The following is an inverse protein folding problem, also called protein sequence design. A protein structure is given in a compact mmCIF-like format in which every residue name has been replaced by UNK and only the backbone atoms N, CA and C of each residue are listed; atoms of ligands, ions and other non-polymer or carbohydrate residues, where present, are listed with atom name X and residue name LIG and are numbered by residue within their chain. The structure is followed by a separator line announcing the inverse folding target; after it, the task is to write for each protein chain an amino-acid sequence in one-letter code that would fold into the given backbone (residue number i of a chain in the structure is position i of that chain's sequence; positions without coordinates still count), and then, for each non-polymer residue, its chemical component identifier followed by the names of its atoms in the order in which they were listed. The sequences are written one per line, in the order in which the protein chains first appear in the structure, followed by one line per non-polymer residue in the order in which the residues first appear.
data_IF_122567348570
#
_entry.id   IF_122567348570
#
_cell.length_a   1.000
_cell.length_b   1.000
_cell.length_c   1.000
_cell.angle_alpha   90.00
_cell.angle_beta   90.00
_cell.angle_gamma   90.00
#
_symmetry.space_group_name_H-M   'P 1'
#
loop_
_entity.id
_entity.type
_entity.pdbx_description
1 polymer ?
#
# COMPACT_ATOMS: atom_id res chain seq x y z
N UNK A 1 28.41 23.98 -5.11
CA UNK A 1 27.98 22.99 -5.00
C UNK A 1 27.58 23.11 -3.80
N UNK A 2 26.09 22.78 -3.78
CA UNK A 2 25.23 22.14 -2.49
C UNK A 2 25.32 20.82 -2.31
N UNK A 3 24.82 20.32 -1.11
CA UNK A 3 24.97 18.81 -0.69
C UNK A 3 24.37 17.94 -1.56
N UNK A 4 22.97 18.81 -1.89
CA UNK A 4 22.05 18.53 -3.19
C UNK A 4 22.11 17.83 -4.61
N UNK A 5 23.46 18.74 -5.33
CA UNK A 5 24.30 18.62 -6.44
C UNK A 5 25.47 18.25 -6.54
N UNK A 6 25.88 17.57 -5.06
CA UNK A 6 26.77 16.01 -4.81
C UNK A 6 25.99 14.98 -4.77
N UNK A 7 24.86 15.04 -4.16
CA UNK A 7 24.47 13.27 -4.67
C UNK A 7 23.59 13.33 -5.54
N UNK A 8 23.28 14.57 -6.05
CA UNK A 8 22.94 13.79 -7.75
C UNK A 8 24.41 13.89 -8.64
N UNK A 9 25.29 14.36 -8.75
CA UNK A 9 26.94 14.00 -9.07
C UNK A 9 26.70 12.10 -8.98
N UNK A 10 26.64 12.01 -7.43
CA UNK A 10 27.23 10.42 -6.77
C UNK A 10 26.10 9.46 -7.73
N UNK A 11 24.76 9.96 -7.27
CA UNK A 11 23.70 9.24 -8.19
C UNK A 11 23.96 8.56 -9.97
N UNK A 12 24.53 9.98 -10.61
CA UNK A 12 24.51 9.63 -11.99
C UNK A 12 26.26 8.84 -12.26
N UNK A 13 27.00 8.86 -11.14
CA UNK A 13 28.16 7.71 -11.25
C UNK A 13 27.90 6.34 -10.92
N UNK A 14 27.13 6.19 -10.06
CA UNK A 14 26.80 4.99 -9.33
C UNK A 14 25.57 3.78 -9.97
N UNK A 15 24.24 4.77 -10.22
CA UNK A 15 23.75 4.05 -11.27
C UNK A 15 23.75 3.43 -12.04
N UNK A 16 22.85 2.57 -12.41
CA UNK A 16 22.57 2.18 -13.90
C UNK A 16 22.10 3.17 -14.73
N UNK A 17 22.54 2.87 -16.07
CA UNK A 17 21.93 3.64 -17.32
C UNK A 17 20.02 3.68 -17.08
N UNK A 18 19.93 2.37 -16.52
CA UNK A 18 18.40 2.57 -16.54
C UNK A 18 17.45 3.11 -15.56
N UNK A 19 18.33 3.34 -14.56
CA UNK A 19 17.52 4.02 -13.06
C UNK A 19 17.11 5.50 -13.27
N UNK A 20 16.35 6.41 -12.56
CA UNK A 20 15.94 7.55 -12.82
C UNK A 20 16.43 8.32 -11.64
N UNK A 21 18.20 8.79 -12.15
CA UNK A 21 18.35 10.07 -11.46
C UNK A 21 17.62 11.33 -10.76
N UNK A 22 18.16 11.69 -9.72
CA UNK A 22 16.75 12.47 -9.17
C UNK A 22 17.02 14.00 -10.02
N UNK A 23 18.24 14.39 -10.64
CA UNK A 23 18.07 15.24 -11.36
C UNK A 23 17.44 15.20 -12.79
N UNK A 24 17.10 14.33 -13.38
CA UNK A 24 16.16 14.03 -14.37
C UNK A 24 15.01 13.46 -14.15
N UNK A 25 14.11 13.96 -12.83
CA UNK A 25 13.10 14.19 -13.08
C UNK A 25 11.95 14.42 -13.59
N UNK A 26 11.08 14.11 -13.81
CA UNK A 26 9.73 15.16 -14.59
C UNK A 26 9.39 15.95 -13.83
N UNK A 27 10.10 16.31 -12.32
CA UNK A 27 9.28 17.09 -12.03
C UNK A 27 8.15 16.93 -11.10
N UNK A 28 7.26 18.35 -10.33
CA UNK A 28 6.38 18.31 -9.98
C UNK A 28 4.92 19.14 -10.42
N UNK A 29 4.22 19.03 -10.05
CA UNK A 29 2.60 19.58 -10.50
C UNK A 29 2.95 21.36 -10.81
N UNK A 30 3.09 21.53 -9.33
CA UNK A 30 3.24 22.75 -8.35
C UNK A 30 5.07 22.90 -8.62
N UNK A 31 6.11 23.79 -9.37
CA UNK A 31 7.26 24.50 -9.01
C UNK A 31 7.02 24.51 -7.68
N UNK A 32 8.93 24.27 -7.36
CA UNK A 32 8.91 24.58 -5.85
C UNK A 32 10.59 24.87 -5.54
N UNK A 33 11.17 26.06 -5.43
CA UNK A 33 12.61 25.81 -4.90
C UNK A 33 13.09 24.73 -4.50
N UNK A 34 14.60 24.44 -4.92
CA UNK A 34 15.36 22.88 -4.95
C UNK A 34 15.66 23.43 -3.49
N UNK A 35 15.86 22.26 -2.32
CA UNK A 35 16.51 22.40 -1.31
C UNK A 35 18.09 22.26 -1.59
N UNK A 36 18.73 22.84 -0.77
CA UNK A 36 20.48 22.98 -0.84
C UNK A 36 20.91 21.49 -0.54
N UNK A 37 20.01 20.45 0.58
CA UNK A 37 20.42 19.51 1.31
C UNK A 37 20.38 17.78 0.63
N UNK A 38 18.81 18.12 0.41
CA UNK A 38 17.72 16.69 -0.08
C UNK A 38 17.93 16.99 -1.34
N UNK A 39 17.73 15.21 -2.35
CA UNK A 39 17.03 15.93 -3.40
C UNK A 39 15.47 15.42 -3.80
N UNK A 40 15.03 15.66 -4.87
CA UNK A 40 13.39 15.85 -5.27
C UNK A 40 13.13 14.20 -4.71
N UNK A 41 13.56 13.09 -4.46
CA UNK A 41 12.95 11.80 -3.97
C UNK A 41 13.02 11.67 -2.29
N UNK A 42 14.46 12.17 -2.43
CA UNK A 42 14.14 12.37 -0.56
C UNK A 42 12.83 13.63 0.02
N UNK A 43 13.13 14.95 -0.60
CA UNK A 43 11.57 14.82 -0.02
C UNK A 43 10.85 14.55 -0.15
N UNK A 44 10.11 13.61 -1.23
CA UNK A 44 8.93 12.76 -1.34
C UNK A 44 8.96 12.05 -0.29
N UNK A 45 9.94 11.34 0.02
CA UNK A 45 9.55 10.27 1.15
C UNK A 45 9.37 11.01 2.52
N UNK A 46 10.02 12.39 2.74
CA UNK A 46 9.96 12.91 3.54
C UNK A 46 8.63 13.17 4.03
N UNK A 47 7.71 14.12 2.97
CA UNK A 47 6.37 14.35 2.58
C UNK A 47 5.34 13.56 3.10
N UNK A 48 5.94 11.90 2.55
CA UNK A 48 4.56 10.69 2.96
C UNK A 48 5.24 10.82 3.99
N UNK A 49 6.21 10.58 4.75
CA UNK A 49 6.51 9.76 6.44
C UNK A 49 5.72 10.56 7.14
N UNK A 50 5.67 12.04 6.79
CA UNK A 50 5.19 13.15 7.84
C UNK A 50 3.19 13.24 7.32
N UNK A 51 3.09 12.89 6.18
CA UNK A 51 1.63 12.80 6.08
C UNK A 51 0.42 11.98 7.47
N UNK A 52 -1.01 13.04 7.25
CA UNK A 52 -2.04 12.00 7.78
C UNK A 52 -2.07 10.36 7.52
N UNK A 53 -2.19 10.14 6.28
CA UNK A 53 -2.64 8.91 5.78
C UNK A 53 -1.52 8.10 6.07
N UNK A 54 -0.10 7.99 5.85
CA UNK A 54 0.93 7.38 6.75
C UNK A 54 0.78 6.79 8.21
N UNK A 55 0.40 7.91 9.18
CA UNK A 55 0.15 7.83 10.48
C UNK A 55 -1.50 6.80 10.77
N UNK A 56 -1.94 6.88 9.57
CA UNK A 56 -3.27 5.44 9.42
C UNK A 56 -3.28 4.46 9.14
N UNK A 57 -2.23 3.86 8.75
CA UNK A 57 -1.56 2.81 8.37
C UNK A 57 -1.36 1.98 10.04
N UNK A 58 -0.83 2.35 10.67
CA UNK A 58 -1.03 2.01 11.87
C UNK A 58 -2.17 1.25 12.60
N UNK A 59 -3.13 1.50 11.91
CA UNK A 59 -4.45 1.69 12.71
C UNK A 59 -5.29 0.40 11.12
N UNK A 60 -5.09 -0.22 10.18
CA UNK A 60 -5.92 -0.13 9.11
C UNK A 60 -5.08 -1.90 9.37
N UNK A 61 -6.30 -3.02 9.22
CA UNK A 61 -5.89 -4.52 9.16
C UNK A 61 -4.59 -4.53 7.48
N UNK A 62 -3.57 -5.17 7.60
CA UNK A 62 -3.49 -6.04 6.88
C UNK A 62 -4.05 -7.21 6.56
N UNK A 63 -4.39 -8.38 7.24
CA UNK A 63 -5.00 -9.52 6.26
C UNK A 63 -5.90 -10.19 7.82
N UNK A 64 -5.55 -10.26 8.80
CA UNK A 64 -6.68 -10.61 9.85
C UNK A 64 -7.04 -9.43 10.50
N UNK A 65 -8.75 -9.16 10.96
CA UNK A 65 -9.41 -8.13 11.04
C UNK A 65 -8.83 -8.04 12.63
N UNK A 66 -8.64 -7.11 12.79
CA UNK A 66 -8.36 -6.12 14.85
C UNK A 66 -8.17 -7.54 15.37
N UNK A 67 -6.82 -8.09 15.14
CA UNK A 67 -6.56 -9.23 16.06
C UNK A 67 -6.34 -8.72 17.73
N UNK A 68 -7.11 -9.40 18.29
CA UNK A 68 -6.66 -9.29 20.12
C UNK A 68 -5.33 -9.61 20.20
N UNK A 69 -3.96 -9.36 19.48
CA UNK A 69 -3.00 -9.48 20.15
C UNK A 69 -1.52 -8.47 19.86
N UNK A 70 -0.55 -8.52 20.00
CA UNK A 70 0.66 -7.62 19.68
C UNK A 70 1.46 -8.01 18.73
N UNK A 71 1.13 -9.15 17.98
CA UNK A 71 2.17 -10.21 17.30
C UNK A 71 1.12 -10.06 15.70
N UNK A 72 0.48 -9.56 15.45
CA UNK A 72 -0.54 -9.66 14.15
C UNK A 72 0.25 -8.40 13.17
N UNK A 73 0.28 -8.29 12.01
CA UNK A 73 0.86 -7.01 11.21
C UNK A 73 -0.51 -6.28 10.93
N UNK A 74 -0.40 -4.83 11.52
CA UNK A 74 -0.68 -3.58 10.56
C UNK A 74 -0.02 -3.27 9.12
N UNK A 75 -1.17 -2.51 8.51
CA UNK A 75 -0.11 -2.21 6.91
C UNK A 75 0.68 -0.92 7.22
N UNK A 76 1.04 -0.37 8.54
CA UNK A 76 2.19 0.18 8.67
C UNK A 76 3.64 -1.10 8.70
N UNK A 77 3.73 -1.85 9.14
CA UNK A 77 4.83 -2.76 9.47
C UNK A 77 4.89 -3.40 8.09
N UNK A 78 3.68 -3.93 7.26
CA UNK A 78 3.62 -4.13 5.65
C UNK A 78 4.69 -3.40 4.98
N UNK A 79 4.23 -2.01 4.86
CA UNK A 79 4.54 -0.62 3.87
C UNK A 79 6.36 -0.88 4.65
N UNK A 80 6.56 -0.58 5.47
CA UNK A 80 8.20 -1.19 6.07
C UNK A 80 8.60 -2.17 5.23
N UNK A 81 7.98 -3.10 5.41
CA UNK A 81 8.69 -4.80 4.66
C UNK A 81 8.82 -4.50 3.10
N UNK A 82 7.48 -4.19 2.47
CA UNK A 82 7.55 -3.98 1.08
C UNK A 82 9.08 -2.66 0.76
N UNK A 83 9.27 -1.67 1.31
CA UNK A 83 10.23 -0.68 1.25
C UNK A 83 11.52 -1.38 1.66
N UNK A 84 11.80 -2.52 2.14
CA UNK A 84 13.37 -3.14 2.46
C UNK A 84 13.33 -3.80 1.75
N UNK A 85 12.21 -4.82 1.30
CA UNK A 85 12.32 -5.54 0.10
C UNK A 85 12.87 -5.02 -1.56
N UNK A 86 12.39 -3.48 -1.65
CA UNK A 86 11.71 -3.04 -2.86
C UNK A 86 13.40 -2.08 -2.85
N UNK A 87 14.47 -2.03 -1.62
CA UNK A 87 15.54 -1.17 -1.97
C UNK A 87 16.58 -1.86 -1.68
N UNK A 88 16.18 -3.52 -1.49
CA UNK A 88 17.28 -4.87 -1.49
C UNK A 88 17.37 -4.92 -3.12
N UNK A 89 16.30 -4.79 -3.52
CA UNK A 89 16.29 -4.81 -5.15
C UNK A 89 16.59 -3.51 -5.77
N UNK A 90 16.16 -2.78 -5.83
CA UNK A 90 17.41 -1.29 -6.72
C UNK A 90 18.72 -1.27 -6.41
N UNK A 91 18.94 -1.58 -5.22
CA UNK A 91 20.68 -1.37 -4.27
C UNK A 91 21.37 -2.53 -5.06
N UNK A 92 20.57 -4.00 -5.61
CA UNK A 92 21.47 -5.17 -5.91
C UNK A 92 21.46 -4.52 -8.15
N UNK A 93 20.43 -4.12 -7.88
CA UNK A 93 20.49 -3.88 -9.74
C UNK A 93 20.66 -1.92 -9.77
N UNK A 94 21.46 -1.51 -9.49
CA UNK A 94 22.01 -0.15 -8.95
C UNK A 94 21.02 0.74 -9.58
N UNK A 95 19.23 0.57 -9.32
CA UNK A 95 18.65 1.47 -9.31
C UNK A 95 18.53 2.73 -8.15
N UNK A 96 17.84 3.72 -8.06
CA UNK A 96 17.30 5.03 -7.03
C UNK A 96 16.88 4.26 -6.00
N UNK A 97 17.56 4.21 -5.50
CA UNK A 97 16.73 3.88 -3.21
C UNK A 97 15.71 4.58 -3.06
N UNK A 98 16.39 5.97 -2.87
CA UNK A 98 15.58 7.15 -2.61
C UNK A 98 13.99 6.87 -3.42
N UNK A 99 14.01 7.11 -4.41
CA UNK A 99 12.76 7.52 -5.65
C UNK A 99 11.73 5.65 -4.82
N UNK A 100 12.54 4.18 -5.26
CA UNK A 100 12.14 2.93 -4.75
C UNK A 100 11.49 3.49 -3.06
N UNK A 101 12.15 3.44 -2.31
CA UNK A 101 11.77 3.98 -1.07
C UNK A 101 10.47 4.62 -0.96
N UNK A 102 10.27 6.44 -1.69
CA UNK A 102 9.25 6.85 -1.62
C UNK A 102 8.21 6.43 -2.24
N UNK A 103 8.32 5.67 -3.70
CA UNK A 103 7.42 4.57 -4.16
C UNK A 103 6.54 3.82 -2.80
N UNK A 104 7.47 2.79 -2.28
CA UNK A 104 6.87 1.88 -1.32
C UNK A 104 6.03 2.76 -0.41
N UNK A 105 6.21 3.97 0.46
CA UNK A 105 6.22 4.12 1.40
C UNK A 105 4.93 4.84 1.57
N UNK A 106 4.52 5.14 0.32
CA UNK A 106 3.08 5.61 -0.25
C UNK A 106 2.38 4.75 -1.06
N UNK A 107 2.70 3.75 -1.13
CA UNK A 107 1.56 2.40 -2.32
C UNK A 107 0.15 2.51 -1.70
N UNK A 108 0.55 2.30 -0.25
CA UNK A 108 -1.27 1.47 0.40
C UNK A 108 -2.07 2.85 1.34
N UNK A 109 -1.78 4.28 1.08
CA UNK A 109 -1.93 5.33 1.71
C UNK A 109 -3.48 5.20 1.52
N UNK A 110 -3.65 4.94 0.13
CA UNK A 110 -5.17 4.67 -0.19
C UNK A 110 -6.45 3.83 0.37
N UNK A 111 -5.86 2.75 1.26
CA UNK A 111 -6.39 1.52 1.90
C UNK A 111 -7.33 2.46 2.37
N UNK A 112 -8.49 1.46 2.48
CA UNK A 112 -9.60 1.36 3.01
C UNK A 112 -9.53 0.87 4.40
N UNK A 113 -10.45 1.15 5.53
CA UNK A 113 -10.97 0.25 6.72
C UNK A 113 -10.83 -1.26 6.37
N UNK A 114 -10.71 -2.05 7.02
CA UNK A 114 -10.50 -3.20 6.60
C UNK A 114 -9.98 -4.06 5.83
N UNK A 115 -8.97 -3.32 5.12
CA UNK A 115 -8.62 -3.89 3.96
C UNK A 115 -9.34 -4.15 2.77
N UNK A 116 -9.27 -5.29 1.58
CA UNK A 116 -9.77 -5.15 1.32
C UNK A 116 -11.08 -5.65 1.05
N UNK A 117 -11.87 -5.37 2.67
CA UNK A 117 -13.04 -6.22 2.65
C UNK A 117 -13.96 -4.82 2.16
N UNK A 118 -13.56 -3.76 2.75
CA UNK A 118 -13.47 -2.15 2.96
C UNK A 118 -13.44 -1.57 1.21
N UNK A 119 -12.46 -1.91 0.55
CA UNK A 119 -12.11 -1.93 -0.93
C UNK A 119 -13.84 -2.20 -1.61
N UNK A 120 -13.68 -3.79 -1.56
CA UNK A 120 -14.49 -4.58 -2.32
C UNK A 120 -16.26 -3.91 -2.10
N UNK A 121 -16.18 -3.55 -0.67
CA UNK A 121 -17.49 -2.38 -0.49
C UNK A 121 -17.86 -1.40 -1.01
N UNK A 122 -16.65 -0.28 -1.29
CA UNK A 122 -16.77 0.71 -1.52
C UNK A 122 -16.41 0.85 -2.86
N UNK A 123 -15.81 -0.05 -4.13
CA UNK A 123 -16.32 -0.36 -5.27
C UNK A 123 -17.11 -0.68 -5.91
N UNK A 124 -18.18 -1.48 -4.83
CA UNK A 124 -19.53 -1.95 -5.43
C UNK A 124 -20.85 -0.46 -5.13
N UNK A 125 -20.46 0.57 -4.13
CA UNK A 125 -20.86 1.84 -3.35
C UNK A 125 -20.72 2.77 -4.54
N UNK A 126 -19.51 2.87 -5.46
CA UNK A 126 -18.92 4.09 -6.26
C UNK A 126 -19.55 3.66 -7.54
N UNK A 127 -20.31 4.18 -8.55
CA UNK A 127 -20.57 4.11 -9.48
C UNK A 127 -18.99 3.60 -10.77
N UNK A 128 -18.32 4.68 -10.61
CA UNK A 128 -16.93 4.50 -11.55
C UNK A 128 -15.74 3.48 -10.62
N UNK A 129 -16.63 2.75 -9.72
CA UNK A 129 -15.96 1.85 -8.66
C UNK A 129 -14.82 2.27 -7.63
N UNK A 130 -13.85 1.35 -7.08
CA UNK A 130 -12.88 1.90 -6.15
C UNK A 130 -11.86 0.92 -5.63
N UNK A 131 -10.82 1.62 -6.54
CA UNK A 131 -9.10 0.81 -6.09
C UNK A 131 -8.38 1.65 -5.02
N UNK A 132 -7.68 0.82 -4.06
CA UNK A 132 -7.17 1.58 -3.39
C UNK A 132 -5.52 2.46 -4.38
N UNK A 133 -5.09 1.79 -5.15
CA UNK A 133 -3.67 2.14 -6.15
C UNK A 133 -4.22 3.85 -6.32
N UNK A 134 -5.67 3.60 -6.49
CA UNK A 134 -6.44 4.96 -7.17
C UNK A 134 -6.17 5.86 -6.09
N UNK A 135 -7.18 5.48 -5.22
CA UNK A 135 -7.20 5.85 -3.70
C UNK A 135 -6.06 6.79 -3.12
N UNK A 136 -5.13 5.63 -3.19
CA UNK A 136 -3.12 6.24 -3.06
C UNK A 136 -2.66 7.49 -3.43
N UNK A 137 -3.02 6.99 -4.71
CA UNK A 137 -2.90 8.77 -5.71
C UNK A 137 -3.76 9.73 -5.26
N UNK A 138 -4.99 9.65 -5.25
CA UNK A 138 -5.70 10.64 -4.66
C UNK A 138 -5.34 11.32 -3.58
N UNK A 139 -5.16 10.49 -2.25
CA UNK A 139 -4.58 11.02 -1.21
C UNK A 139 -3.33 11.80 -1.35
N UNK A 140 -2.56 11.72 -1.74
CA UNK A 140 -0.93 12.13 -2.20
C UNK A 140 -1.36 13.36 -3.09
N UNK A 141 -2.33 13.47 -4.18
CA UNK A 141 -2.55 14.58 -5.02
C UNK A 141 -3.49 15.52 -4.20
N UNK A 142 -4.68 15.03 -3.31
CA UNK A 142 -5.78 15.97 -3.56
C UNK A 142 -6.11 15.91 -1.99
N UNK A 143 -5.89 14.78 -0.82
CA UNK A 143 -6.35 14.97 0.17
C UNK A 143 -5.96 15.22 1.38
N UNK A 144 -4.46 15.11 0.96
CA UNK A 144 -3.35 15.71 2.00
C UNK A 144 -3.07 17.01 1.82
N UNK A 145 -2.20 17.43 3.31
CA UNK A 145 -1.84 18.91 3.60
C UNK A 145 -3.21 19.86 2.99
N UNK A 146 -4.80 19.48 3.83
CA UNK A 146 -5.54 20.21 3.63
C UNK A 146 -5.80 19.97 2.44
N UNK A 147 -6.02 19.74 1.50
CA UNK A 147 -7.08 19.30 0.10
C UNK A 147 -5.90 20.04 -0.69
N UNK A 148 -4.49 20.06 -0.15
CA UNK A 148 -3.80 20.81 -1.21
C UNK A 148 -2.13 19.61 -1.91
N UNK A 149 -2.67 18.25 -1.48
CA UNK A 149 -1.72 17.39 -1.93
C UNK A 149 -0.33 17.66 -1.48
N UNK A 150 0.80 16.55 -1.88
CA UNK A 150 1.93 16.21 -1.41
C UNK A 150 2.57 17.11 -2.36
N UNK A 151 2.31 17.37 -3.45
CA UNK A 151 2.81 17.39 -4.69
C UNK A 151 4.50 16.87 -4.48
N UNK A 152 3.87 15.53 -5.15
CA UNK A 152 4.91 14.85 -5.20
C UNK A 152 5.54 14.72 -6.60
N UNK A 153 6.66 14.44 -6.83
CA UNK A 153 7.41 14.12 -8.12
C UNK A 153 6.31 13.15 -9.08
N UNK A 154 6.43 13.33 -10.14
CA UNK A 154 6.06 12.29 -11.39
C UNK A 154 6.03 10.67 -10.69
N UNK A 155 7.43 10.57 -10.95
CA UNK A 155 7.83 8.93 -10.91
C UNK A 155 7.22 8.33 -9.29
N UNK A 156 7.10 9.09 -8.52
CA UNK A 156 6.67 8.86 -6.79
C UNK A 156 5.54 8.64 -7.54
N UNK A 157 4.40 9.54 -8.04
CA UNK A 157 2.94 8.95 -8.04
C UNK A 157 2.71 8.37 -9.26
N UNK A 158 3.45 7.81 -10.24
CA UNK A 158 3.23 6.91 -11.24
C UNK A 158 3.22 5.45 -10.20
N UNK A 159 4.61 5.30 -9.56
CA UNK A 159 5.04 4.14 -8.75
C UNK A 159 3.61 4.03 -7.89
N UNK A 160 3.28 4.60 -6.90
CA UNK A 160 1.86 4.98 -6.41
C UNK A 160 0.90 3.85 -7.14
N UNK A 161 0.74 4.83 -8.42
CA UNK A 161 -0.53 4.35 -9.26
C UNK A 161 -0.19 3.03 -9.56
N UNK A 162 0.95 2.35 -10.09
CA UNK A 162 1.19 1.33 -10.92
C UNK A 162 1.58 0.18 -9.90
N UNK A 163 1.95 0.32 -8.79
CA UNK A 163 2.17 -0.90 -7.58
C UNK A 163 1.57 -1.83 -7.95
N UNK A 164 -0.05 -1.95 -8.13
CA UNK A 164 -0.89 -3.11 -8.23
C UNK A 164 -2.11 -2.58 -9.90
N UNK A 165 -2.66 -3.59 -9.66
CA UNK A 165 -3.94 -3.37 -10.96
C UNK A 165 -3.10 -3.54 -12.42
N UNK A 166 -3.98 -3.43 -13.34
CA UNK A 166 -3.56 -3.28 -15.01
C UNK A 166 -2.43 -2.59 -15.40
N UNK A 167 -2.30 -1.45 -14.72
CA UNK A 167 -1.35 -0.39 -15.76
C UNK A 167 0.53 -0.68 -14.95
N UNK A 168 1.08 -0.69 -16.11
CA UNK A 168 2.39 -1.30 -15.17
C UNK A 168 3.37 -0.16 -14.85
N UNK A 169 4.52 -0.24 -13.96
CA UNK A 169 4.97 1.39 -13.37
C UNK A 169 5.98 1.54 -14.57
N UNK A 170 6.17 3.13 -14.87
CA UNK A 170 7.07 3.42 -16.15
C UNK A 170 8.32 3.58 -15.61
N UNK A 171 9.13 3.62 -14.47
CA UNK A 171 10.21 3.17 -13.90
C UNK A 171 10.76 2.29 -13.13
N UNK A 172 11.38 1.20 -13.71
CA UNK A 172 12.35 0.32 -12.68
C UNK A 172 12.13 -0.03 -11.02
N UNK A 173 12.23 1.07 -10.55
CA UNK A 173 12.15 1.88 -9.41
C UNK A 173 10.40 0.99 -8.77
N UNK A 174 9.98 1.58 -9.40
CA UNK A 174 7.95 1.90 -9.32
C UNK A 174 7.89 -0.12 -9.17
N UNK A 175 8.69 -0.42 -10.36
CA UNK A 175 8.74 -1.97 -10.72
C UNK A 175 9.13 -2.90 -9.26
N UNK A 176 10.19 -2.44 -8.54
CA UNK A 176 10.59 -3.15 -7.78
C UNK A 176 9.74 -2.92 -6.56
N UNK A 177 8.96 -1.76 -6.74
CA UNK A 177 7.95 -1.70 -5.22
C UNK A 177 6.66 -2.97 -6.30
N UNK A 178 6.53 -2.67 -6.82
CA UNK A 178 5.23 -3.62 -7.11
C UNK A 178 5.60 -5.47 -7.10
N UNK A 179 7.01 -5.78 -7.61
CA UNK A 179 7.28 -7.46 -7.20
C UNK A 179 8.07 -7.08 -5.43
N UNK A 180 7.80 -6.52 -5.13
CA UNK A 180 8.23 -6.55 -3.54
C UNK A 180 7.23 -6.48 -2.85
N UNK A 181 5.82 -5.82 -3.06
CA UNK A 181 4.87 -5.68 -2.61
C UNK A 181 3.81 -7.39 -2.82
N UNK A 182 4.21 -7.95 -4.28
CA UNK A 182 3.63 -8.97 -4.16
C UNK A 182 4.62 -10.66 -2.99
N UNK A 183 5.71 -9.86 -3.24
CA UNK A 183 6.93 -11.10 -2.16
C UNK A 183 6.59 -10.83 -0.96
N UNK A 184 6.53 -10.15 -0.51
CA UNK A 184 5.97 -9.35 1.20
C UNK A 184 4.52 -9.57 1.58
N UNK A 185 3.31 -9.56 0.85
CA UNK A 185 2.22 -10.30 1.42
C UNK A 185 2.04 -11.49 1.16
N UNK A 186 2.41 -12.15 0.12
CA UNK A 186 2.47 -13.51 0.51
C UNK A 186 2.93 -14.46 1.59
N UNK A 187 4.11 -13.45 1.72
CA UNK A 187 5.13 -14.75 2.89
C UNK A 187 4.55 -14.15 4.08
N UNK A 188 4.44 -12.66 4.55
CA UNK A 188 3.87 -12.24 5.32
C UNK A 188 2.23 -13.06 5.64
N UNK A 189 1.24 -13.22 4.62
CA UNK A 189 0.24 -14.09 5.03
C UNK A 189 0.17 -15.17 5.38
N UNK A 190 0.76 -15.72 4.66
CA UNK A 190 1.58 -17.44 5.33
C UNK A 190 2.59 -17.30 6.54
N UNK A 191 3.12 -16.64 6.76
CA UNK A 191 3.39 -16.11 8.51
C UNK A 191 2.28 -15.94 9.72
N UNK A 192 1.75 -15.39 9.20
CA UNK A 192 0.70 -14.76 9.99
C UNK A 192 -0.55 -15.89 10.21
N UNK A 193 -0.75 -16.42 9.14
CA UNK A 193 -1.69 -17.80 8.61
C UNK A 193 -1.13 -19.09 9.69
N UNK A 194 0.19 -19.19 9.92
CA UNK A 194 0.52 -20.59 10.48
C UNK A 194 0.56 -19.71 12.24
N UNK A 195 0.93 -18.59 12.63
CA UNK A 195 1.11 -18.03 13.63
C UNK A 195 -0.32 -17.99 14.36
N UNK A 196 -1.48 -17.80 13.46
CA UNK A 196 -2.92 -17.83 13.98
C UNK A 196 -3.48 -19.14 14.63
N UNK A 197 -2.36 -20.48 13.60
CA UNK A 197 -3.18 -21.77 13.58
C UNK A 197 -3.86 -21.92 12.41
N UNK A 198 -4.44 -21.08 11.67
CA UNK A 198 -4.81 -21.10 10.44
C UNK A 198 -4.95 -22.50 9.56
N UNK A 199 -3.67 -22.22 9.69
CA UNK A 199 -2.47 -23.45 8.82
C UNK A 199 -1.71 -24.22 9.41
N UNK A 200 -1.52 -25.23 9.07
CA UNK A 200 -0.01 -26.14 10.17
C UNK A 200 0.87 -26.26 8.88
N UNK A 201 2.27 -26.34 9.49
CA UNK A 201 3.36 -26.18 8.61
C UNK A 201 3.44 -27.45 7.43
N UNK A 202 2.39 -28.63 8.13
CA UNK A 202 2.45 -29.67 7.05
C UNK A 202 1.77 -29.64 5.81
N UNK A 203 0.95 -28.53 5.96
CA UNK A 203 -0.20 -28.59 4.85
C UNK A 203 0.74 -27.61 3.84
N UNK A 204 1.91 -26.88 3.64
CA UNK A 204 2.39 -26.25 3.03
C UNK A 204 2.80 -27.12 1.88
N UNK A 205 2.51 -26.98 0.26
CA UNK A 205 2.82 -27.17 -0.54
C UNK A 205 4.27 -27.90 -0.81
N UNK A 206 4.42 -29.29 -0.45
CA UNK A 206 6.44 -29.43 -0.37
C UNK A 206 7.23 -29.09 -1.78
N UNK A 207 6.38 -28.95 -3.29
CA UNK A 207 7.08 -28.48 -4.20
C UNK A 207 7.15 -26.99 -3.95
N UNK A 208 6.46 -26.34 -3.85
CA UNK A 208 6.44 -24.69 -2.98
C UNK A 208 8.11 -24.62 -2.34
N UNK A 209 8.03 -25.30 -1.23
CA UNK A 209 8.94 -25.38 -0.14
C UNK A 209 10.18 -25.75 -0.71
N UNK A 210 10.79 -26.53 -1.51
CA UNK A 210 11.46 -26.71 -2.10
C UNK A 210 12.59 -26.09 -3.38
N UNK A 211 11.57 -24.89 -3.89
CA UNK A 211 11.98 -23.98 -5.00
C UNK A 211 12.22 -23.22 -4.08
N UNK A 212 11.28 -22.39 -3.24
CA UNK A 212 11.22 -21.02 -2.64
C UNK A 212 12.51 -21.29 -1.54
N UNK A 213 11.74 -22.09 -0.55
CA UNK A 213 12.84 -22.14 0.45
C UNK A 213 11.76 -22.80 1.77
N UNK A 214 11.74 -23.16 2.88
CA UNK A 214 11.08 -23.64 3.88
C UNK A 214 10.79 -22.28 4.73
N UNK A 215 12.43 -21.96 5.35
CA UNK A 215 12.16 -20.37 5.90
C UNK A 215 11.13 -19.46 5.67
N UNK A 216 10.37 -18.31 6.23
CA UNK A 216 10.02 -17.19 5.87
C UNK A 216 11.00 -16.29 4.97
N UNK A 217 12.54 -16.12 5.75
CA UNK A 217 14.05 -15.80 5.12
C UNK A 217 13.78 -16.47 3.98
N UNK A 218 13.92 -18.16 3.78
CA UNK A 218 14.73 -18.36 2.54
C UNK A 218 13.72 -17.96 1.78
N UNK A 219 12.51 -17.70 1.57
CA UNK A 219 11.53 -17.57 0.36
C UNK A 219 11.37 -15.81 0.17
N UNK A 220 11.83 -15.53 0.52
CA UNK A 220 12.16 -13.85 0.41
C UNK A 220 13.34 -13.54 -0.16
N UNK A 221 14.24 -14.33 0.06
CA UNK A 221 15.56 -14.16 -0.58
C UNK A 221 15.90 -15.04 -1.75
N UNK A 222 15.12 -15.90 -1.88
CA UNK A 222 15.24 -16.91 -3.21
C UNK A 222 14.64 -16.11 -4.06
N UNK A 223 13.07 -15.39 -3.89
CA UNK A 223 12.53 -14.34 -4.77
C UNK A 223 13.60 -13.34 -5.31
N UNK A 224 13.71 -12.88 -4.71
CA UNK A 224 14.72 -11.14 -4.50
C UNK A 224 16.25 -11.75 -6.02
N UNK A 225 16.87 -12.74 -5.02
CA UNK A 225 17.69 -13.54 -5.82
C UNK A 225 17.42 -13.48 -7.51
N UNK A 226 16.34 -14.90 -7.54
CA UNK A 226 16.14 -14.59 -8.92
C UNK A 226 15.43 -13.88 -9.43
N UNK A 227 14.66 -12.59 -9.22
CA UNK A 227 14.44 -11.37 -9.96
C UNK A 227 16.23 -10.67 -10.37
N UNK A 228 16.69 -10.44 -9.18
CA UNK A 228 18.07 -9.57 -9.67
C UNK A 228 18.68 -11.00 -10.69
N UNK A 229 19.09 -12.12 -10.12
CA UNK A 229 19.90 -12.57 -11.68
C UNK A 229 18.65 -12.54 -12.87
N UNK A 230 17.46 -12.59 -13.24
CA UNK A 230 16.59 -12.53 -14.28
C UNK A 230 16.18 -11.10 -14.96
N UNK A 231 16.85 -10.16 -13.86
CA UNK A 231 16.66 -8.75 -14.38
C UNK A 231 18.11 -7.78 -14.71
N UNK A 232 18.80 -8.02 -15.04
CA UNK A 232 20.32 -8.17 -15.02
C UNK A 232 20.21 -7.87 -16.81
N UNK A 233 20.59 -5.81 -16.90
CA UNK A 233 20.44 -5.59 -18.42
C UNK A 233 19.03 -6.08 -19.22
N UNK A 234 18.01 -5.98 -18.48
CA UNK A 234 16.56 -6.34 -19.07
C UNK A 234 15.92 -4.37 -18.63
N UNK A 235 14.82 -4.50 -19.54
CA UNK A 235 14.06 -2.99 -19.71
C UNK A 235 12.96 -3.30 -18.97
N UNK A 236 12.81 -4.54 -18.01
CA UNK A 236 12.01 -5.00 -17.65
C UNK A 236 12.00 -6.19 -15.83
N UNK A 237 11.62 -6.17 -14.73
CA UNK A 237 11.62 -6.77 -13.46
C UNK A 237 11.23 -8.48 -14.09
N UNK A 238 12.04 -9.30 -13.88
CA UNK A 238 11.31 -10.53 -14.53
C UNK A 238 11.45 -11.14 -13.40
N UNK A 239 10.73 -12.53 -13.32
CA UNK A 239 11.37 -13.64 -12.53
C UNK A 239 11.85 -14.81 -13.50
N UNK A 240 12.00 -15.87 -13.20
CA UNK A 240 12.55 -16.71 -14.13
C UNK A 240 10.80 -18.02 -13.88
N UNK A 241 10.61 -18.45 -14.59
CA UNK A 241 9.85 -19.54 -14.88
C UNK A 241 9.37 -20.18 -13.80
N UNK A 242 10.28 -20.70 -13.23
CA UNK A 242 9.84 -22.21 -12.31
C UNK A 242 9.76 -20.97 -11.23
N UNK A 243 10.18 -19.86 -10.84
CA UNK A 243 10.12 -19.54 -9.40
C UNK A 243 8.82 -18.45 -9.44
N UNK A 244 8.42 -18.14 -10.75
CA UNK A 244 7.20 -17.11 -11.12
C UNK A 244 5.76 -18.38 -10.60
N UNK A 245 5.62 -19.54 -11.75
CA UNK A 245 5.36 -20.38 -11.04
C UNK A 245 4.90 -20.96 -10.35
N UNK A 246 5.84 -21.50 -8.68
CA UNK A 246 5.91 -21.72 -7.86
C UNK A 246 5.23 -20.70 -7.04
N UNK A 247 5.78 -18.93 -7.28
CA UNK A 247 5.00 -18.00 -6.23
C UNK A 247 3.65 -18.11 -6.69
N UNK A 248 2.97 -18.57 -7.86
CA UNK A 248 1.78 -18.08 -8.22
C UNK A 248 0.52 -19.79 -7.72
N UNK A 249 1.44 -20.60 -7.60
CA UNK A 249 0.81 -22.05 -6.97
C UNK A 249 0.64 -21.63 -5.69
N UNK A 250 1.78 -20.99 -4.81
CA UNK A 250 1.63 -20.86 -3.51
C UNK A 250 0.65 -20.16 -2.88
N UNK A 251 0.40 -18.66 -4.40
CA UNK A 251 -0.64 -17.76 -4.27
C UNK A 251 -2.06 -18.45 -4.04
N UNK A 252 -2.25 -19.51 -4.93
CA UNK A 252 -3.51 -19.89 -5.42
C UNK A 252 -3.81 -20.79 -3.98
N UNK A 253 -2.74 -21.76 -3.43
CA UNK A 253 -2.99 -22.46 -1.98
C UNK A 253 -3.37 -21.23 -0.64
N UNK A 254 -2.81 -19.81 -0.75
CA UNK A 254 -3.28 -19.16 0.48
C UNK A 254 -4.70 -18.84 0.13
N UNK A 255 -5.03 -18.84 -1.57
CA UNK A 255 -6.16 -18.06 -1.44
C UNK A 255 -7.59 -19.09 -1.48
N UNK A 256 -7.17 -20.45 -1.67
CA UNK A 256 -7.83 -21.77 -1.08
C UNK A 256 -8.27 -21.97 0.07
N UNK A 257 -7.11 -21.94 1.21
CA UNK A 257 -6.71 -22.47 2.48
C UNK A 257 -7.16 -20.80 3.25
N UNK A 258 -6.96 -20.22 3.29
CA UNK A 258 -6.73 -18.50 3.83
C UNK A 258 -7.94 -17.57 4.05
N UNK A 259 -7.78 -17.60 2.61
CA UNK A 259 -9.11 -16.35 2.44
C UNK A 259 -10.70 -17.11 2.30
N UNK A 260 -10.98 -18.46 2.48
CA UNK A 260 -12.26 -18.64 2.53
C UNK A 260 -13.07 -19.49 3.40
N UNK A 261 -12.26 -19.27 4.46
CA UNK A 261 -13.07 -19.58 5.80
C UNK A 261 -14.16 -19.03 6.20
N UNK A 262 -14.90 -20.13 6.93
CA UNK A 262 -16.03 -19.69 7.02
C UNK A 262 -16.62 -18.75 8.05
N UNK A 263 -15.67 -18.88 9.01
CA UNK A 263 -15.38 -18.14 10.16
C UNK A 263 -15.22 -16.95 9.63
N UNK A 264 -14.26 -16.61 9.19
CA UNK A 264 -13.98 -15.82 8.69
C UNK A 264 -14.92 -14.96 7.11
N UNK A 265 -15.50 -15.72 6.85
CA UNK A 265 -16.53 -14.76 6.05
C UNK A 265 -18.01 -13.94 6.57
N UNK A 266 -18.03 -14.95 8.07
CA UNK A 266 -18.98 -13.85 9.08
C UNK A 266 -18.64 -12.45 9.20
N UNK A 267 -17.11 -12.52 10.02
CA UNK A 267 -16.25 -11.51 10.33
C UNK A 267 -16.58 -10.18 9.17
N UNK A 268 -15.97 -11.12 8.12
CA UNK A 268 -16.28 -10.08 6.41
C UNK A 268 -17.50 -9.13 6.05
N UNK A 269 -18.57 -10.12 6.37
CA UNK A 269 -20.28 -9.36 6.07
C UNK A 269 -20.09 -8.73 7.62
N UNK A 270 -19.75 -8.84 8.62
CA UNK A 270 -19.96 -7.34 9.34
C UNK A 270 -18.87 -6.31 9.10
N UNK A 271 -17.65 -6.56 8.57
CA UNK A 271 -16.84 -5.33 8.51
C UNK A 271 -17.36 -4.43 6.68
N UNK A 272 -17.95 -5.52 6.01
CA UNK A 272 -18.79 -5.04 4.96
C UNK A 272 -19.93 -4.10 5.16
N UNK A 273 -20.72 -4.66 6.01
CA UNK A 273 -21.79 -3.36 6.43
C UNK A 273 -21.71 -2.29 7.26
N UNK A 274 -20.36 -2.23 8.34
CA UNK A 274 -19.98 -0.95 8.48
C UNK A 274 -19.96 -0.13 7.71
N UNK A 275 -19.04 -0.66 6.67
CA UNK A 275 -18.54 0.78 5.59
C UNK A 275 -19.53 0.86 4.64
N UNK A 276 -20.67 -0.27 4.24
CA UNK A 276 -22.04 0.25 3.78
C UNK A 276 -22.65 1.13 4.46
N UNK A 277 -23.00 1.64 5.87
CA UNK A 277 -23.73 1.78 6.72
C UNK A 277 -23.22 3.20 6.68
N UNK A 278 -21.93 3.25 6.87
CA UNK A 278 -20.94 4.35 6.63
C UNK A 278 -21.48 5.69 5.69
N UNK A 279 -21.27 4.31 4.43
CA UNK A 279 -21.26 5.43 3.00
C UNK A 279 -22.92 5.62 2.87
N UNK A 280 -23.75 5.40 3.31
CA UNK A 280 -25.24 5.16 3.04
C UNK A 280 -25.54 6.85 4.12
N UNK A 281 -25.30 6.37 5.47
CA UNK A 281 -25.56 7.34 6.12
C UNK A 281 -24.77 9.12 5.76
N UNK A 282 -23.14 8.99 5.51
CA UNK A 282 -22.96 10.27 5.03
C UNK A 282 -23.38 10.85 3.32
N UNK A 283 -24.05 9.65 2.72
CA UNK A 283 -24.39 10.41 1.76
C UNK A 283 -25.76 10.89 2.01
N UNK A 284 -26.13 10.64 2.81
CA UNK A 284 -28.05 11.44 3.44
C UNK A 284 -27.21 12.30 4.31
N UNK A 285 -26.52 12.43 4.81
CA UNK A 285 -26.18 13.42 6.26
C UNK A 285 -24.82 13.77 5.73
N UNK A 286 -24.61 14.81 4.74
CA UNK A 286 -22.85 15.21 4.02
C UNK A 286 -22.36 16.42 5.06
N UNK A 287 -23.36 16.99 5.42
CA UNK A 287 -22.80 18.25 5.99
C UNK A 287 -22.33 17.57 7.92
N UNK A 288 -22.22 16.58 7.97
CA UNK A 288 -21.86 16.07 9.66
C UNK A 288 -20.31 15.23 9.35
N UNK A 289 -19.46 14.98 7.67
CA UNK A 289 -18.41 15.11 7.68
C UNK A 289 -17.49 16.26 8.47
N UNK A 290 -16.57 15.78 8.00
CA UNK A 290 -15.38 17.03 8.31
C UNK A 290 -15.37 18.02 7.07
N UNK A 291 -15.29 19.16 7.77
CA UNK A 291 -15.33 20.44 6.43
C UNK A 291 -14.34 19.98 5.38
N UNK A 292 -13.44 19.49 5.58
CA UNK A 292 -12.52 19.11 4.53
C UNK A 292 -13.15 17.99 3.64
N UNK A 293 -14.13 17.33 3.53
CA UNK A 293 -14.53 16.46 3.05
C UNK A 293 -16.42 16.96 2.36
N UNK A 294 -16.93 18.11 3.37
CA UNK A 294 -17.95 18.80 2.77
C UNK A 294 -17.66 19.40 1.48
N UNK A 295 -16.15 20.27 1.69
CA UNK A 295 -15.72 21.22 0.14
C UNK A 295 -15.29 20.15 -0.79
N UNK A 296 -14.89 18.97 -0.54
CA UNK A 296 -14.69 17.84 -1.84
C UNK A 296 -16.28 17.78 -2.39
N UNK A 297 -17.49 17.20 -1.35
CA UNK A 297 -18.68 17.16 -2.13
C UNK A 297 -19.21 18.51 -3.16
N UNK A 298 -19.04 19.27 -2.55
CA UNK A 298 -19.55 20.54 -3.38
C UNK A 298 -18.53 20.92 -4.90
N UNK A 299 -17.53 20.33 -4.67
CA UNK A 299 -16.70 20.34 -6.03
C UNK A 299 -16.68 18.59 -6.64
N UNK A 300 -17.13 18.21 -6.45
CA UNK A 300 -16.75 16.57 -7.32
C UNK A 300 -17.88 15.52 -6.88
N UNK A 301 -18.87 16.50 -5.94
CA UNK A 301 -20.34 15.49 -5.44
C UNK A 301 -20.00 14.72 -4.53
N UNK A 302 -21.12 14.26 -3.79
CA UNK A 302 -21.61 13.60 -2.50
C UNK A 302 -20.73 12.46 -2.45
N UNK A 303 -21.22 11.48 -3.50
CA UNK A 303 -20.52 9.85 -3.43
C UNK A 303 -19.19 10.23 -3.39
N UNK A 304 -18.17 11.11 -4.29
CA UNK A 304 -16.82 11.17 -3.71
C UNK A 304 -16.56 11.51 -2.51
N UNK A 305 -17.17 12.83 -2.21
CA UNK A 305 -16.68 12.97 -0.73
C UNK A 305 -16.54 11.86 0.51
N UNK A 306 -17.78 11.13 0.44
CA UNK A 306 -18.47 10.26 1.44
C UNK A 306 -17.17 9.03 1.16
N UNK A 307 -16.75 8.55 -0.36
CA UNK A 307 -16.06 7.75 -0.72
C UNK A 307 -14.84 7.98 0.41
N UNK A 308 -13.97 9.19 -0.05
CA UNK A 308 -12.49 9.90 0.60
C UNK A 308 -12.70 9.93 1.69
N UNK A 309 -13.87 10.41 2.66
CA UNK A 309 -14.01 9.96 4.13
C UNK A 309 -13.78 8.67 4.71
N UNK A 310 -14.86 7.41 4.20
CA UNK A 310 -14.64 6.56 4.73
C UNK A 310 -14.07 5.74 3.99
N UNK A 311 -13.27 6.00 3.10
CA UNK A 311 -11.58 5.17 3.09
C UNK A 311 -10.54 5.48 3.66
N UNK A 312 -10.53 7.00 4.31
CA UNK A 312 -9.16 7.82 4.93
C UNK A 312 -10.06 7.08 6.33
N UNK A 313 -10.61 6.59 7.07
CA UNK A 313 -11.04 6.22 8.37
C UNK A 313 -9.78 4.72 8.26
N UNK A 314 -9.83 4.71 10.36
CA UNK A 314 -8.69 3.80 10.15
C UNK A 314 -9.64 2.11 10.82
N UNK A 315 -9.42 1.08 10.86
CA UNK A 315 -10.28 -0.07 11.27
C UNK A 315 -11.09 0.62 13.04
N UNK A 316 -10.17 1.05 13.69
CA UNK A 316 -11.06 1.44 14.74
C UNK A 316 -11.88 2.58 15.22
N UNK A 317 -11.56 3.68 14.15
CA UNK A 317 -12.54 4.70 13.74
C UNK A 317 -13.60 4.34 13.14
N UNK A 318 -13.98 3.52 12.14
CA UNK A 318 -15.01 3.19 11.40
C UNK A 318 -15.63 2.62 12.33
N UNK A 319 -15.29 1.10 13.36
CA UNK A 319 -15.80 0.86 14.29
C UNK A 319 -16.76 1.65 14.95
N UNK A 320 -15.96 2.56 15.92
CA UNK A 320 -16.63 3.53 16.67
C UNK A 320 -17.43 4.50 16.28
N UNK A 321 -17.52 5.24 15.16
CA UNK A 321 -18.15 6.03 14.53
C UNK A 321 -19.86 5.31 14.25
N UNK A 322 -19.33 3.61 13.41
CA UNK A 322 -20.61 2.85 13.29
C UNK A 322 -21.33 2.88 14.52
N UNK A 323 -20.51 2.38 16.00
CA UNK A 323 -21.63 2.22 16.95
C UNK A 323 -21.84 3.10 17.85
N UNK A 324 -21.40 4.49 17.24
CA UNK A 324 -21.68 6.12 17.94
C UNK A 324 -23.57 6.69 16.84
N UNK A 325 -23.48 5.88 15.57
CA UNK A 325 -23.96 6.15 15.19
C UNK A 325 -25.79 5.56 15.08
N UNK A 326 -25.38 3.64 15.07
CA UNK A 326 -26.21 2.92 15.02
C UNK A 326 -26.61 1.53 16.23
N UNK A 327 -25.39 2.45 17.01
CA UNK A 327 -26.02 1.73 18.50
C UNK A 327 -26.55 2.57 19.77
N UNK A 328 -27.62 2.48 20.29
CA UNK A 328 -28.24 3.04 21.04
C UNK A 328 -26.97 3.01 22.59
N UNK A 329 -26.38 4.24 22.77
CA UNK A 329 -26.08 4.23 24.26
C UNK A 329 -27.18 3.62 25.40
N UNK A 330 -26.54 3.42 26.29
CA UNK A 330 -27.45 3.29 27.64
C UNK A 330 -27.57 4.58 28.39
N UNK A 331 -28.68 5.19 28.92
CA UNK A 331 -28.90 5.91 30.04
C UNK A 331 -27.72 6.25 31.06
N UNK A 332 -26.60 6.42 31.08
CA UNK A 332 -25.70 6.63 32.36
C UNK A 332 -26.48 7.26 32.98
N UNK A 333 -27.11 7.10 34.07
CA UNK A 333 -28.16 7.99 35.05
C UNK A 333 -26.28 8.60 35.75
N UNK A 334 -26.37 10.18 35.66
CA UNK A 334 -25.78 10.78 36.46
C UNK A 334 -25.27 10.75 37.72
#
# INVERSE_FOLDING_TARGET
MTIRERLEQEEAQRLSPRAVCAKDTRGREKPIDPCPMRTDFQRDRDRIIHCKAFRRLKYKTQVFLAPEGDHYRTRLPHTLEVAQIARTLARCLQLNEDLTEAIALGHDLGHTPFGHIGEHALDRLMPEGFRHNEQSRRCVEALENDGNGLNLTWEVRDGILCHSGKQFPATLEGQCVRRADRIAYLNHDLDDALRAGVLQPFELPADCLKVLGQTHGERINTMICDIVACSADKPTLTMSPLVQETMDGLREFMFARVYRDQWRQAEEERCKHVVEALFSYYSEHPGEMPEEFVLIGYKEGTARAVCDFVSCMTDRYAIRTYQQLFVPSGFSAI
#
